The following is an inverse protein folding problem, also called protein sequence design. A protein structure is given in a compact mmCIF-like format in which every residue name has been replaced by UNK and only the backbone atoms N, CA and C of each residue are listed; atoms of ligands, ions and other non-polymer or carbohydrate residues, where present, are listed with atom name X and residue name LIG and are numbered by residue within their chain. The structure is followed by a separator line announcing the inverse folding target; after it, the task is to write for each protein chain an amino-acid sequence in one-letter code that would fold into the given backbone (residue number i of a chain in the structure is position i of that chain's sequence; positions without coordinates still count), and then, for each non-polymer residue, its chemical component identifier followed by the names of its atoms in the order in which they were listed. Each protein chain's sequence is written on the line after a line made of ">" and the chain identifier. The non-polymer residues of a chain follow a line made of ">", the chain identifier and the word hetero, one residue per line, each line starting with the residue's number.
data_IF_538997654275
#
_entry.id   IF_538997654275
#
_cell.length_a   1.000
_cell.length_b   1.000
_cell.length_c   1.000
_cell.angle_alpha   90.00
_cell.angle_beta   90.00
_cell.angle_gamma   90.00
#
_symmetry.space_group_name_H-M   'P 1'
#
loop_
_entity.id
_entity.type
_entity.pdbx_description
1 polymer ?
#
# COMPACT_ATOMS: atom_id res chain seq x y z
N UNK A 1 -11.32 17.95 13.03
CA UNK A 1 -10.87 16.77 12.49
C UNK A 1 -12.33 16.28 11.88
N UNK A 2 -13.35 16.61 11.21
CA UNK A 2 -14.71 15.81 10.99
C UNK A 2 -14.85 15.00 9.75
N UNK A 3 -13.54 15.09 8.77
CA UNK A 3 -13.90 14.58 7.35
C UNK A 3 -13.38 13.15 7.82
N UNK A 4 -12.78 12.53 8.65
CA UNK A 4 -12.21 11.29 8.66
C UNK A 4 -13.44 10.35 8.99
N UNK A 5 -14.15 10.88 9.79
CA UNK A 5 -15.46 9.87 10.82
C UNK A 5 -16.23 10.28 9.49
N UNK A 6 -16.71 11.07 8.94
CA UNK A 6 -17.49 10.80 7.81
C UNK A 6 -17.38 10.02 6.77
N UNK A 7 -15.83 9.87 6.38
CA UNK A 7 -15.68 8.69 5.45
C UNK A 7 -15.98 7.39 6.18
N UNK A 8 -15.09 7.24 6.92
CA UNK A 8 -14.84 5.82 7.94
C UNK A 8 -16.43 5.46 8.21
N UNK A 9 -17.37 5.78 8.03
CA UNK A 9 -19.11 5.98 8.14
C UNK A 9 -19.18 5.54 6.94
N UNK A 10 -19.25 6.51 5.96
CA UNK A 10 -19.53 6.38 4.49
C UNK A 10 -18.99 4.77 4.01
N UNK A 11 -17.89 4.30 4.07
CA UNK A 11 -16.90 3.31 4.05
C UNK A 11 -17.42 1.81 4.79
N UNK A 12 -17.64 2.11 5.69
CA UNK A 12 -18.29 0.87 6.88
C UNK A 12 -19.89 0.63 6.18
N UNK A 13 -20.56 1.85 5.83
CA UNK A 13 -22.04 1.70 5.80
C UNK A 13 -22.49 1.21 4.28
N UNK A 14 -21.06 1.13 3.38
CA UNK A 14 -20.83 0.59 2.53
C UNK A 14 -20.40 -0.64 1.98
N UNK A 15 -19.88 -1.19 3.24
CA UNK A 15 -18.41 -2.39 3.37
C UNK A 15 -17.50 -2.05 2.30
N UNK A 16 -16.88 -1.42 2.07
CA UNK A 16 -15.59 -1.20 0.95
C UNK A 16 -14.46 -0.73 1.81
N UNK A 17 -14.43 -0.55 3.01
CA UNK A 17 -13.85 -0.08 3.85
C UNK A 17 -11.85 -1.24 3.67
N UNK A 18 -10.76 -0.83 2.84
CA UNK A 18 -10.15 -1.18 2.98
C UNK A 18 -9.08 -1.70 3.87
N UNK A 19 -8.50 -2.91 4.07
CA UNK A 19 -7.73 -3.63 5.16
C UNK A 19 -6.58 -2.66 5.22
N UNK A 20 -6.64 -2.50 6.93
CA UNK A 20 -5.20 -1.23 7.02
C UNK A 20 -4.04 -1.80 7.65
N UNK A 21 -4.27 -3.15 8.20
CA UNK A 21 -3.81 -4.47 9.24
C UNK A 21 -3.81 -5.05 8.84
N UNK A 22 -2.54 -6.14 8.40
CA UNK A 22 -2.42 -7.53 7.64
C UNK A 22 -1.31 -7.80 9.05
N UNK A 23 -1.95 -8.46 10.25
CA UNK A 23 -1.50 -9.18 10.80
C UNK A 23 -1.45 -10.80 10.67
N UNK A 24 -2.25 -11.82 10.08
CA UNK A 24 -2.07 -12.98 9.28
C UNK A 24 -2.45 -13.25 8.56
N UNK A 25 -1.73 -13.78 7.49
CA UNK A 25 -1.53 -14.69 6.37
C UNK A 25 -3.52 -15.47 5.85
N UNK A 26 -3.49 -15.92 6.93
CA UNK A 26 -5.16 -16.09 7.18
C UNK A 26 -6.15 -15.38 6.42
N UNK A 27 -6.42 -14.13 7.53
CA UNK A 27 -7.24 -12.93 7.27
C UNK A 27 -6.59 -12.58 5.94
N UNK A 28 -5.80 -12.06 5.75
CA UNK A 28 -5.26 -11.53 4.03
C UNK A 28 -6.37 -12.76 3.13
N UNK A 29 -5.73 -13.70 3.04
CA UNK A 29 -5.86 -14.47 1.83
C UNK A 29 -7.66 -14.93 1.79
N UNK A 30 -8.43 -14.91 2.93
CA UNK A 30 -9.62 -14.67 3.29
C UNK A 30 -10.55 -13.74 2.32
N UNK A 31 -9.80 -12.10 2.27
CA UNK A 31 -10.47 -10.94 1.93
C UNK A 31 -9.68 -11.52 0.39
N UNK A 32 -8.22 -11.74 0.04
CA UNK A 32 -8.10 -11.69 -1.47
C UNK A 32 -8.58 -12.85 -2.06
N UNK A 33 -9.03 -14.26 -1.42
CA UNK A 33 -8.71 -15.49 -2.45
C UNK A 33 -10.02 -15.62 -3.51
N UNK A 34 -10.65 -14.47 -3.36
CA UNK A 34 -12.06 -14.63 -4.21
C UNK A 34 -11.89 -13.29 -5.72
N UNK A 35 -10.44 -13.13 -5.68
CA UNK A 35 -9.93 -12.31 -6.76
C UNK A 35 -8.75 -13.03 -7.21
N UNK A 36 -8.73 -13.39 -8.44
CA UNK A 36 -7.63 -13.87 -9.20
C UNK A 36 -6.49 -13.11 -9.68
N UNK A 37 -6.62 -12.02 -9.42
CA UNK A 37 -5.77 -10.97 -9.75
C UNK A 37 -5.59 -9.86 -8.59
N UNK A 38 -4.46 -9.59 -8.28
CA UNK A 38 -4.25 -8.29 -7.06
C UNK A 38 -3.06 -7.52 -8.17
N UNK A 39 -3.56 -6.23 -7.95
CA UNK A 39 -2.47 -5.12 -8.51
C UNK A 39 -1.86 -3.94 -7.49
N UNK A 40 -0.54 -4.45 -7.31
CA UNK A 40 0.31 -3.59 -6.22
C UNK A 40 0.86 -2.28 -6.63
N UNK A 41 0.49 -1.24 -6.39
CA UNK A 41 1.36 0.04 -6.91
C UNK A 41 1.65 1.19 -5.32
N UNK A 42 2.73 1.69 -5.20
CA UNK A 42 3.17 2.98 -4.56
C UNK A 42 2.27 4.35 -5.16
N UNK A 43 1.14 4.50 -4.05
CA UNK A 43 0.45 6.00 -4.69
C UNK A 43 1.16 6.92 -3.65
N UNK A 44 1.69 8.00 -4.64
CA UNK A 44 2.38 9.17 -3.93
C UNK A 44 1.63 10.11 -3.63
N UNK A 45 1.47 10.83 -2.22
CA UNK A 45 0.57 12.12 -2.04
C UNK A 45 1.57 13.03 -2.31
N UNK A 46 1.15 14.23 -2.81
CA UNK A 46 2.22 15.53 -2.57
C UNK A 46 2.14 15.94 -0.95
N UNK A 47 3.43 16.43 -0.27
CA UNK A 47 2.93 17.05 0.72
C UNK A 47 4.23 18.55 1.17
N UNK A 48 3.71 19.48 1.70
CA UNK A 48 4.16 20.29 2.38
C UNK A 48 5.91 20.34 2.37
N UNK A 49 6.97 20.75 2.20
CA UNK A 49 8.08 20.29 2.42
C UNK A 49 8.03 20.70 3.77
N UNK A 50 8.87 20.05 4.33
CA UNK A 50 9.30 19.78 5.88
C UNK A 50 10.60 20.63 5.98
N UNK A 51 9.98 21.85 7.40
CA UNK A 51 11.42 22.44 7.60
C UNK A 51 12.17 21.69 8.42
N UNK A 52 12.27 20.75 9.28
CA UNK A 52 13.47 20.08 9.61
C UNK A 52 13.66 19.11 8.63
N UNK A 53 15.58 18.93 8.50
CA UNK A 53 16.02 18.50 7.45
C UNK A 53 16.17 17.19 7.49
N UNK A 54 15.92 16.29 8.53
CA UNK A 54 16.06 14.58 8.54
C UNK A 54 14.48 14.82 7.86
N UNK A 55 13.21 15.06 8.42
CA UNK A 55 11.94 15.14 7.72
C UNK A 55 12.27 15.05 6.23
N UNK A 56 12.92 16.54 5.88
CA UNK A 56 12.74 16.83 4.44
C UNK A 56 13.24 15.60 3.58
N UNK A 57 14.70 14.96 3.91
CA UNK A 57 15.31 14.28 3.19
C UNK A 57 14.43 12.82 3.44
N UNK A 58 13.55 12.49 4.45
CA UNK A 58 12.80 11.22 4.48
C UNK A 58 11.65 11.61 3.77
N UNK A 59 11.17 12.63 3.11
CA UNK A 59 10.20 13.45 2.26
C UNK A 59 10.28 13.26 0.77
N UNK A 60 11.62 13.59 0.40
CA UNK A 60 12.43 14.02 -0.48
C UNK A 60 12.11 12.48 -1.78
N UNK A 61 11.57 12.78 -2.95
CA UNK A 61 10.87 11.41 -4.09
C UNK A 61 12.02 11.36 -4.98
N UNK A 62 13.10 11.96 -5.07
CA UNK A 62 14.17 12.26 -5.99
C UNK A 62 13.27 12.99 -7.34
N UNK A 63 11.87 12.82 -7.36
CA UNK A 63 11.29 13.62 -8.30
C UNK A 63 10.96 15.23 -8.50
N UNK A 64 12.03 16.28 -7.65
CA UNK A 64 12.23 17.40 -7.30
C UNK A 64 10.75 17.59 -6.58
N UNK A 65 10.17 16.82 -5.67
CA UNK A 65 9.14 16.96 -4.84
C UNK A 65 9.05 16.07 -3.95
N UNK A 66 8.09 16.45 -2.40
CA UNK A 66 8.12 16.06 -0.82
C UNK A 66 7.03 15.17 -1.36
N UNK A 67 6.90 13.88 -1.13
CA UNK A 67 5.92 13.20 -0.82
C UNK A 67 5.57 12.24 0.57
N UNK A 68 4.48 12.19 0.82
CA UNK A 68 4.30 10.94 1.21
C UNK A 68 3.53 9.61 0.42
N UNK A 69 4.14 8.45 0.75
CA UNK A 69 3.37 7.44 -0.34
C UNK A 69 3.05 6.06 0.95
N UNK A 70 1.76 5.41 0.24
CA UNK A 70 1.57 4.39 0.68
C UNK A 70 1.70 3.27 -0.77
N UNK A 71 1.76 1.92 0.11
CA UNK A 71 1.51 0.82 -0.83
C UNK A 71 -0.18 0.59 -0.87
N UNK A 72 -0.82 0.38 -1.94
CA UNK A 72 -2.03 0.04 -2.26
C UNK A 72 -1.37 -1.65 -3.11
N UNK A 73 -3.15 -2.24 -2.50
CA UNK A 73 -3.33 -3.57 -3.65
C UNK A 73 -4.81 -2.95 -3.94
N UNK A 74 -4.84 -3.50 -4.95
CA UNK A 74 -6.16 -3.32 -6.09
C UNK A 74 -6.85 -4.33 -6.31
N UNK A 75 -7.87 -4.30 -6.71
CA UNK A 75 -8.24 -5.27 -8.11
C UNK A 75 -8.54 -5.11 -9.32
N UNK A 76 -8.85 -5.98 -10.19
CA UNK A 76 -9.16 -5.07 -11.87
C UNK A 76 -10.36 -4.27 -11.50
N UNK A 77 -11.35 -4.19 -10.81
CA UNK A 77 -11.98 -3.28 -10.49
C UNK A 77 -11.93 -2.29 -10.29
N UNK A 78 -10.81 -1.62 -9.65
CA UNK A 78 -10.56 0.01 -9.11
C UNK A 78 -10.97 -0.53 -7.62
N UNK A 79 -11.42 -1.47 -7.03
CA UNK A 79 -11.81 -2.06 -5.46
C UNK A 79 -10.13 -1.58 -4.77
N UNK A 80 -9.85 -0.74 -3.72
CA UNK A 80 -8.75 -0.90 -2.82
C UNK A 80 -9.53 -1.43 -1.98
N UNK A 81 -7.93 -2.74 -1.92
CA UNK A 81 -8.55 -3.83 -1.28
C UNK A 81 -7.30 -3.88 0.42
N UNK A 82 -6.12 -3.29 0.02
CA UNK A 82 -5.29 -2.79 1.14
C UNK A 82 -4.86 -1.82 0.99
N UNK A 83 -4.19 -0.84 2.10
CA UNK A 83 -3.61 0.25 2.17
C UNK A 83 -2.88 0.61 3.49
N UNK A 84 -1.53 0.46 3.58
CA UNK A 84 -0.78 0.22 4.19
C UNK A 84 -0.67 1.54 5.21
N UNK A 85 -0.15 1.68 5.86
CA UNK A 85 0.48 2.82 7.05
C UNK A 85 1.38 4.05 5.76
N UNK A 86 1.48 4.88 6.23
CA UNK A 86 2.00 5.95 5.55
C UNK A 86 3.69 6.33 5.44
N UNK A 87 4.34 5.93 4.72
CA UNK A 87 5.30 6.00 4.32
C UNK A 87 5.99 7.11 3.78
N UNK A 88 7.42 7.66 4.13
CA UNK A 88 8.33 9.19 3.11
C UNK A 88 8.11 8.58 1.81
N UNK A 89 8.38 9.56 1.15
CA UNK A 89 8.58 9.46 -0.31
C UNK A 89 9.63 9.20 -0.79
N UNK A 90 10.68 9.38 0.23
CA UNK A 90 12.41 8.88 -0.30
C UNK A 90 12.22 7.18 -0.03
N UNK A 91 11.30 6.09 0.61
CA UNK A 91 11.10 5.16 0.35
C UNK A 91 10.46 3.98 -0.75
N UNK A 92 11.43 3.26 -1.41
CA UNK A 92 10.92 2.60 -2.53
C UNK A 92 10.15 1.39 -2.70
N UNK A 93 9.11 1.07 -3.29
CA UNK A 93 8.06 0.63 -2.96
C UNK A 93 8.22 -0.63 -3.14
N UNK A 94 9.11 -1.64 -3.26
CA UNK A 94 9.79 -3.11 -3.28
C UNK A 94 9.93 -2.82 -1.46
N UNK A 95 10.55 -1.85 -1.04
CA UNK A 95 10.95 -1.83 0.35
C UNK A 95 9.92 -1.99 1.44
N UNK A 96 8.59 -0.73 0.50
CA UNK A 96 7.60 -0.96 1.49
C UNK A 96 6.58 -2.20 1.57
N UNK A 97 6.62 -2.75 0.39
CA UNK A 97 6.13 -4.29 -0.22
C UNK A 97 6.62 -4.94 1.19
N UNK A 98 7.99 -5.53 1.21
CA UNK A 98 8.83 -6.30 1.82
C UNK A 98 8.44 -6.08 3.72
N UNK A 99 8.11 -5.07 3.51
CA UNK A 99 7.46 -4.40 5.32
C UNK A 99 6.06 -4.95 5.53
N UNK A 100 5.32 -4.58 4.52
CA UNK A 100 4.00 -5.29 4.66
C UNK A 100 3.71 -6.01 4.57
N UNK A 101 4.30 -6.86 3.72
CA UNK A 101 4.17 -8.37 3.65
C UNK A 101 5.52 -9.26 3.42
N UNK A 102 5.96 -9.81 5.00
CA UNK A 102 7.06 -10.52 4.91
C UNK A 102 7.50 -11.93 3.77
N UNK A 103 8.85 -11.22 2.93
CA UNK A 103 8.57 -12.76 2.12
C UNK A 103 8.61 -14.24 2.16
N UNK A 104 9.31 -14.01 3.80
CA UNK A 104 9.06 -15.26 4.73
C UNK A 104 7.64 -16.07 4.65
N UNK A 105 6.82 -15.63 4.15
CA UNK A 105 4.97 -16.13 4.19
C UNK A 105 4.77 -16.11 2.65
N UNK A 106 4.08 -17.37 2.40
CA UNK A 106 3.36 -16.35 0.64
C UNK A 106 1.80 -16.29 0.63
N UNK A 107 2.36 -14.38 0.82
CA UNK A 107 0.65 -14.04 1.14
C UNK A 107 0.27 -14.20 0.00
N UNK A 108 0.72 -14.20 -1.28
CA UNK A 108 0.39 -14.32 -2.92
C UNK A 108 -0.12 -15.45 -3.68
N UNK A 109 0.19 -16.24 -2.75
CA UNK A 109 0.31 -17.82 -2.93
C UNK A 109 -1.34 -18.24 -3.68
N UNK A 110 -1.15 -18.96 -5.16
CA UNK A 110 -2.26 -18.89 -5.98
C UNK A 110 -2.96 -17.92 -6.44
N UNK A 111 -2.43 -16.51 -6.53
CA UNK A 111 -3.13 -15.24 -7.02
C UNK A 111 -1.48 -14.75 -7.98
N UNK A 112 -2.48 -14.23 -9.05
CA UNK A 112 -1.37 -13.11 -9.92
C UNK A 112 -1.43 -12.13 -9.17
N UNK A 113 0.03 -11.43 -8.56
CA UNK A 113 0.36 -10.17 -8.10
C UNK A 113 0.93 -9.91 -9.56
N UNK A 114 0.30 -8.56 -9.94
CA UNK A 114 0.76 -7.24 -11.43
C UNK A 114 1.23 -6.14 -10.56
N UNK A 115 2.65 -5.93 -11.12
CA UNK A 115 2.81 -4.97 -10.26
C UNK A 115 3.90 -3.68 -11.75
N UNK A 116 4.59 -2.80 -11.20
CA UNK A 116 5.52 -2.20 -12.31
C UNK A 116 6.89 -2.26 -11.85
N UNK A 117 8.17 -1.68 -12.51
CA UNK A 117 9.52 -1.58 -12.54
C UNK A 117 9.81 -1.12 -11.06
N UNK A 118 8.92 -0.87 -10.15
CA UNK A 118 9.23 -0.22 -8.89
C UNK A 118 8.78 -1.43 -7.68
N UNK A 119 8.99 -2.47 -8.35
CA UNK A 119 8.26 -3.97 -7.69
C UNK A 119 9.22 -4.81 -7.88
N UNK A 120 10.67 -4.49 -8.55
CA UNK A 120 11.45 -5.82 -8.86
C UNK A 120 11.49 -7.08 -8.36
N UNK A 121 11.84 -6.64 -6.92
CA UNK A 121 12.25 -7.69 -5.79
C UNK A 121 10.95 -9.01 -5.79
N UNK A 122 9.98 -8.32 -6.34
CA UNK A 122 8.34 -8.78 -5.42
C UNK A 122 8.80 -10.74 -6.57
N UNK A 123 9.34 -10.48 -7.31
CA UNK A 123 9.40 -12.00 -9.00
C UNK A 123 10.27 -12.89 -7.95
N UNK A 124 11.02 -12.62 -7.47
CA UNK A 124 11.90 -13.49 -6.30
C UNK A 124 11.21 -14.00 -4.96
N UNK A 125 10.57 -12.57 -4.18
CA UNK A 125 10.22 -12.84 -2.65
C UNK A 125 8.72 -13.73 -2.40
N UNK A 126 8.09 -13.61 -3.54
CA UNK A 126 6.65 -14.18 -3.82
C UNK A 126 6.04 -15.11 -4.49
#
# INVERSE_FOLDING_TARGET
>A
MLYSEVLNCALESLNVSPMRTVQLRAEFKNIVKKYSNIIADGTEVACVRPSDDDHQMKRYSGKKRHTVKVLTLTNHDLKLLYMSPVFGGSVHDDKIMKKCFPPNISWFEGMTLRDDLGFLGAVTDY
#
